data_IF_842359602155
#
_entry.id   IF_842359602155
#
_cell.length_a   1.000
_cell.length_b   1.000
_cell.length_c   1.000
_cell.angle_alpha   90.00
_cell.angle_beta   90.00
_cell.angle_gamma   90.00
#
_symmetry.space_group_name_H-M   'P 1'
#
loop_
_entity.id
_entity.type
_entity.pdbx_description
1 polymer ?
#
# COMPACT_ATOMS: atom_id res chain seq x y z
N UNK A 1 0.50 -12.64 -22.84
CA UNK A 1 0.98 -11.47 -22.34
C UNK A 1 1.64 -11.98 -21.12
N UNK A 2 3.14 -11.99 -21.11
CA UNK A 2 3.69 -12.63 -20.21
C UNK A 2 4.03 -11.84 -19.03
N UNK A 3 3.12 -12.08 -17.87
CA UNK A 3 2.94 -11.48 -16.48
C UNK A 3 4.69 -11.25 -15.81
N UNK A 4 5.00 -10.20 -15.60
CA UNK A 4 6.54 -10.20 -15.22
C UNK A 4 6.40 -10.02 -13.70
N UNK A 5 6.68 -10.55 -13.07
CA UNK A 5 7.19 -10.61 -12.02
C UNK A 5 7.50 -9.50 -11.23
N UNK A 6 6.41 -8.82 -10.37
CA UNK A 6 6.67 -7.44 -9.94
C UNK A 6 6.95 -6.87 -8.88
N UNK A 7 8.15 -6.14 -8.22
CA UNK A 7 8.61 -5.75 -7.02
C UNK A 7 8.03 -4.74 -7.17
N UNK A 8 7.13 -4.65 -5.98
CA UNK A 8 6.36 -3.68 -5.09
C UNK A 8 7.40 -3.32 -3.82
N UNK A 9 7.81 -2.17 -4.00
CA UNK A 9 8.83 -1.43 -2.41
C UNK A 9 7.67 -0.87 -1.65
N UNK A 10 7.45 -0.96 -0.82
CA UNK A 10 6.52 0.04 -0.08
C UNK A 10 7.50 0.34 1.17
N UNK A 11 7.51 1.64 1.31
CA UNK A 11 8.59 2.22 1.87
C UNK A 11 7.70 3.02 3.41
N UNK A 12 7.96 2.29 4.64
CA UNK A 12 7.11 2.70 5.94
C UNK A 12 8.47 4.08 6.27
N UNK A 13 8.01 5.08 6.35
CA UNK A 13 8.92 6.03 6.64
C UNK A 13 8.14 7.00 7.63
N UNK A 14 8.68 6.64 8.98
CA UNK A 14 8.23 7.72 9.90
C UNK A 14 8.79 8.74 10.33
N UNK A 15 8.78 9.75 9.72
CA UNK A 15 9.81 11.47 9.47
C UNK A 15 8.50 12.29 10.44
N UNK A 16 9.37 12.56 11.01
CA UNK A 16 8.74 13.60 12.41
C UNK A 16 8.18 15.23 12.03
N UNK A 17 6.84 15.72 12.45
CA UNK A 17 5.89 16.97 12.79
C UNK A 17 5.79 17.40 11.52
N UNK A 18 4.26 17.32 11.26
CA UNK A 18 3.57 18.33 11.02
C UNK A 18 4.07 19.46 10.22
N UNK A 19 3.53 18.54 8.45
CA UNK A 19 3.53 19.53 7.49
C UNK A 19 3.39 18.91 6.07
N UNK A 20 3.30 17.84 6.16
CA UNK A 20 3.50 17.61 4.37
C UNK A 20 1.90 16.84 3.62
N UNK A 21 1.14 16.65 4.93
CA UNK A 21 -0.11 16.21 3.90
C UNK A 21 -1.20 17.63 4.10
N UNK A 22 -0.52 18.40 4.13
CA UNK A 22 -1.42 20.03 4.59
C UNK A 22 -0.83 20.40 2.52
N UNK A 23 0.37 20.32 2.28
CA UNK A 23 0.65 21.39 1.13
C UNK A 23 0.67 20.72 -0.12
N UNK A 24 0.50 19.64 -0.62
CA UNK A 24 0.71 18.63 -1.96
C UNK A 24 -0.72 18.37 -2.26
N UNK A 25 -1.65 18.46 -1.30
CA UNK A 25 -3.18 17.94 -1.72
C UNK A 25 -3.81 19.05 -2.10
N UNK A 26 -3.60 20.41 -1.61
CA UNK A 26 -4.05 21.83 -1.90
C UNK A 26 -3.29 22.42 -3.32
N UNK A 27 -2.74 22.43 -3.34
CA UNK A 27 -2.41 23.07 -4.69
C UNK A 27 -2.35 22.21 -6.23
N UNK A 28 -2.81 20.88 -5.97
CA UNK A 28 -3.10 20.10 -7.41
C UNK A 28 -4.27 20.11 -7.10
N UNK A 29 -5.33 20.04 -6.03
CA UNK A 29 -6.72 19.95 -6.37
C UNK A 29 -7.15 20.88 -7.19
N UNK A 30 -6.83 22.28 -6.44
CA UNK A 30 -7.33 23.39 -7.50
C UNK A 30 -7.06 23.53 -9.07
N UNK A 31 -5.75 23.14 -9.44
CA UNK A 31 -5.53 22.97 -10.79
C UNK A 31 -6.20 21.97 -11.98
N UNK A 32 -6.26 21.08 -11.03
CA UNK A 32 -7.17 19.69 -11.48
C UNK A 32 -8.35 19.92 -11.71
N UNK A 33 -9.40 21.06 -10.84
CA UNK A 33 -10.61 21.13 -10.70
C UNK A 33 -10.85 22.66 -12.14
N UNK A 34 -9.90 23.37 -12.12
CA UNK A 34 -9.56 23.83 -12.99
C UNK A 34 -9.86 23.49 -13.90
N UNK A 35 -8.87 22.48 -14.52
CA UNK A 35 -8.78 21.45 -15.62
C UNK A 35 -9.72 20.70 -16.30
N UNK A 36 -10.67 20.67 -15.33
CA UNK A 36 -11.68 19.65 -15.18
C UNK A 36 -12.70 20.66 -15.57
N UNK A 37 -13.22 21.66 -15.04
CA UNK A 37 -13.45 22.53 -15.12
C UNK A 37 -13.67 23.66 -17.32
N UNK A 38 -12.18 23.45 -17.28
CA UNK A 38 -12.05 23.78 -18.70
C UNK A 38 -12.46 22.93 -19.59
N UNK A 39 -12.38 21.47 -19.35
CA UNK A 39 -12.21 20.60 -20.59
C UNK A 39 -12.89 19.74 -20.07
N UNK A 40 -13.84 19.39 -19.01
CA UNK A 40 -14.76 18.07 -18.94
C UNK A 40 -15.91 18.58 -18.14
N UNK A 41 -16.70 19.54 -18.34
CA UNK A 41 -17.93 20.15 -17.52
C UNK A 41 -18.92 19.17 -17.38
N UNK A 42 -19.26 18.31 -17.57
CA UNK A 42 -20.31 17.20 -17.99
C UNK A 42 -19.72 16.00 -17.23
N UNK A 43 -18.59 16.16 -16.87
CA UNK A 43 -18.56 15.18 -16.00
C UNK A 43 -17.69 15.44 -14.30
N UNK A 44 -17.36 17.05 -14.31
CA UNK A 44 -17.47 17.96 -12.89
C UNK A 44 -18.04 17.30 -11.93
N UNK A 45 -19.35 17.86 -11.69
CA UNK A 45 -19.95 17.05 -10.72
C UNK A 45 -19.58 15.26 -10.12
N UNK A 46 -19.64 14.51 -11.38
CA UNK A 46 -19.13 13.65 -10.76
C UNK A 46 -17.71 13.17 -10.04
N UNK A 47 -16.71 13.54 -10.92
CA UNK A 47 -15.13 13.69 -10.45
C UNK A 47 -15.13 14.63 -8.93
N UNK A 48 -16.22 15.28 -8.68
CA UNK A 48 -15.71 15.74 -7.24
C UNK A 48 -16.49 15.39 -6.48
N UNK A 49 -17.27 14.28 -6.54
CA UNK A 49 -17.76 13.61 -5.28
C UNK A 49 -17.37 12.77 -4.73
N UNK A 50 -17.31 12.97 -3.54
CA UNK A 50 -16.57 12.13 -1.90
C UNK A 50 -17.42 11.16 -1.81
N UNK A 51 -17.18 10.24 -0.86
CA UNK A 51 -15.96 10.18 -1.20
C UNK A 51 -15.28 9.12 -2.54
N UNK A 52 -13.84 9.46 -2.85
CA UNK A 52 -13.69 9.26 -3.92
C UNK A 52 -12.86 7.51 -3.96
N UNK A 53 -13.82 6.23 -3.64
CA UNK A 53 -13.71 5.38 -3.50
C UNK A 53 -13.28 3.97 -4.54
N UNK A 54 -12.83 4.89 -5.86
CA UNK A 54 -11.97 3.59 -6.86
C UNK A 54 -10.99 2.51 -7.04
N UNK A 55 -11.00 1.39 -7.01
CA UNK A 55 -10.37 0.47 -6.91
C UNK A 55 -10.82 -1.13 -7.76
N UNK A 56 -10.42 -1.99 -7.65
CA UNK A 56 -10.48 -3.23 -8.60
C UNK A 56 -10.90 -4.17 -7.09
N UNK A 57 -11.04 -4.12 -6.12
CA UNK A 57 -11.13 -5.14 -4.99
C UNK A 57 -12.54 -5.56 -4.36
N UNK A 58 -13.39 -4.93 -5.77
CA UNK A 58 -15.08 -5.97 -5.25
C UNK A 58 -14.68 -7.46 -5.40
N UNK A 59 -14.15 -7.70 -5.94
CA UNK A 59 -14.16 -9.79 -6.69
C UNK A 59 -12.96 -9.90 -5.60
N UNK A 60 -11.99 -9.27 -4.81
CA UNK A 60 -10.80 -9.36 -4.06
C UNK A 60 -11.26 -10.68 -3.73
N UNK A 61 -12.21 -11.65 -3.15
CA UNK A 61 -11.80 -12.62 -2.83
C UNK A 61 -12.61 -13.93 -4.00
N UNK A 62 -13.21 -13.30 -5.02
CA UNK A 62 -13.65 -14.47 -6.10
C UNK A 62 -12.08 -14.70 -7.26
N UNK A 63 -11.95 -15.28 -7.07
CA UNK A 63 -10.67 -15.72 -8.42
C UNK A 63 -11.64 -16.48 -9.69
N UNK A 64 -12.55 -16.20 -9.65
CA UNK A 64 -13.69 -16.91 -10.74
C UNK A 64 -14.19 -15.71 -12.16
N UNK A 65 -14.14 -14.57 -10.84
CA UNK A 65 -14.45 -13.61 -11.47
C UNK A 65 -13.14 -12.40 -12.02
N UNK A 66 -13.62 -11.70 -13.24
CA UNK A 66 -12.45 -10.77 -13.85
C UNK A 66 -12.34 -9.12 -12.43
N UNK A 67 -11.69 -8.90 -11.75
CA UNK A 67 -11.35 -7.80 -11.12
C UNK A 67 -11.03 -6.70 -12.21
N UNK A 68 -12.19 -5.42 -11.88
CA UNK A 68 -12.50 -4.56 -12.73
C UNK A 68 -12.01 -3.11 -11.62
N UNK A 69 -11.75 -2.30 -12.55
CA UNK A 69 -11.35 -1.15 -11.48
C UNK A 69 -12.69 -0.30 -11.49
N UNK A 70 -13.61 0.16 -10.49
CA UNK A 70 -14.28 0.80 -10.67
C UNK A 70 -14.54 1.74 -9.46
N UNK A 71 -15.84 2.81 -9.73
CA UNK A 71 -16.58 3.87 -8.51
C UNK A 71 -17.02 2.23 -7.42
N UNK A 72 -16.33 2.49 -6.18
CA UNK A 72 -16.92 1.72 -5.20
C UNK A 72 -18.32 2.31 -4.42
N UNK A 73 -18.82 3.53 -5.38
CA UNK A 73 -19.81 4.03 -4.67
C UNK A 73 -19.71 5.15 -3.25
N UNK A 74 -19.90 4.11 -2.21
CA UNK A 74 -20.07 4.86 -0.68
C UNK A 74 -19.21 3.78 0.36
N UNK A 75 -19.19 3.92 1.38
CA UNK A 75 -18.01 3.14 2.47
C UNK A 75 -18.85 2.68 3.11
N UNK A 76 -20.55 1.80 3.07
CA UNK A 76 -20.77 0.79 3.48
C UNK A 76 -20.92 -0.04 2.51
N UNK A 77 -20.67 0.20 1.24
CA UNK A 77 -20.52 -0.96 0.23
C UNK A 77 -19.05 -1.27 0.51
N UNK A 78 -18.09 -0.42 0.52
CA UNK A 78 -16.33 -0.43 0.79
C UNK A 78 -16.74 -1.24 2.01
N UNK A 79 -16.83 -0.86 3.10
CA UNK A 79 -16.62 -1.64 4.33
C UNK A 79 -16.52 -3.06 4.16
N UNK A 80 -18.06 -3.34 3.61
CA UNK A 80 -18.58 -4.65 3.72
C UNK A 80 -17.19 -5.46 3.33
N UNK A 81 -16.87 -5.02 1.24
CA UNK A 81 -15.57 -5.95 1.11
C UNK A 81 -14.60 -6.03 1.69
N UNK A 82 -14.54 -4.62 2.78
CA UNK A 82 -13.21 -4.97 3.36
C UNK A 82 -12.92 -6.04 4.59
N UNK A 83 -14.34 -6.09 4.97
CA UNK A 83 -14.32 -6.87 6.05
C UNK A 83 -14.57 -8.52 5.43
N UNK A 84 -14.93 -8.91 4.10
CA UNK A 84 -14.68 -10.16 3.52
C UNK A 84 -13.28 -10.53 3.43
N UNK A 85 -12.56 -9.10 3.07
CA UNK A 85 -11.05 -9.61 2.53
C UNK A 85 -10.13 -10.20 4.06
N UNK A 86 -10.74 -9.60 5.21
CA UNK A 86 -9.75 -9.76 6.46
C UNK A 86 -10.76 -10.57 6.82
N UNK A 87 -11.89 -11.28 6.68
CA UNK A 87 -12.25 -12.17 7.15
C UNK A 87 -11.71 -13.42 6.75
N UNK A 88 -11.33 -13.50 5.47
CA UNK A 88 -10.05 -13.95 4.34
C UNK A 88 -9.14 -14.17 4.75
N UNK A 89 -8.49 -13.03 5.35
CA UNK A 89 -6.61 -12.98 6.08
C UNK A 89 -7.17 -13.55 7.49
N UNK A 90 -8.21 -13.71 7.72
CA UNK A 90 -7.88 -14.31 9.40
C UNK A 90 -8.01 -15.25 9.35
N UNK A 91 -8.63 -16.07 8.23
CA UNK A 91 -8.87 -17.70 7.66
C UNK A 91 -7.87 -18.16 7.65
N UNK A 92 -6.87 -17.23 5.94
CA UNK A 92 -5.74 -18.21 5.22
C UNK A 92 -4.24 -17.60 6.08
N UNK A 93 -4.75 -16.87 6.77
CA UNK A 93 -2.89 -15.89 7.59
C UNK A 93 -2.92 -16.09 8.96
N UNK A 94 -3.72 -15.91 9.77
CA UNK A 94 -4.31 -15.75 11.11
C UNK A 94 -5.03 -14.14 11.29
N UNK A 95 -4.87 -13.64 12.95
CA UNK A 95 -5.50 -12.76 12.89
C UNK A 95 -4.79 -11.51 12.82
N UNK A 96 -5.80 -10.22 12.39
CA UNK A 96 -5.14 -9.27 12.16
C UNK A 96 -5.92 -8.13 12.83
N UNK A 97 -5.37 -7.42 13.69
CA UNK A 97 -6.58 -6.26 14.58
C UNK A 97 -6.21 -5.39 13.84
N UNK A 98 -7.36 -5.11 13.52
CA UNK A 98 -7.79 -3.97 12.62
C UNK A 98 -9.52 -3.07 12.81
N UNK A 99 -9.71 -2.06 12.99
CA UNK A 99 -11.31 -1.72 12.61
C UNK A 99 -11.19 -0.91 11.33
N UNK A 100 -11.92 -0.90 10.61
CA UNK A 100 -12.47 -0.65 9.07
C UNK A 100 -13.48 0.37 9.59
N UNK A 101 -13.00 1.87 9.53
CA UNK A 101 -13.96 3.11 10.05
C UNK A 101 -13.48 3.61 8.00
N UNK A 102 -14.31 4.70 8.14
CA UNK A 102 -14.59 5.33 7.10
C UNK A 102 -12.70 5.75 6.35
N UNK A 103 -11.98 6.51 7.42
CA UNK A 103 -10.84 6.45 6.69
C UNK A 103 -9.95 5.67 6.89
N UNK A 104 -10.26 4.46 7.57
CA UNK A 104 -9.42 2.94 6.96
C UNK A 104 -9.43 2.44 5.67
N UNK A 105 -10.84 2.54 5.40
CA UNK A 105 -11.12 1.99 3.90
C UNK A 105 -10.86 3.07 2.96
N UNK A 106 -10.94 4.25 3.35
CA UNK A 106 -10.19 5.52 2.54
C UNK A 106 -8.04 5.19 2.68
N UNK A 107 -7.68 4.73 3.49
CA UNK A 107 -6.70 4.53 3.22
C UNK A 107 -6.15 3.64 2.27
N UNK A 108 -7.27 2.18 2.78
CA UNK A 108 -6.52 1.13 2.19
C UNK A 108 -7.88 1.22 0.75
N UNK A 109 -8.12 1.77 0.03
CA UNK A 109 -8.33 2.19 -1.54
C UNK A 109 -7.34 2.71 -1.97
N UNK A 110 -6.80 3.44 -1.09
CA UNK A 110 -5.65 4.36 -2.01
C UNK A 110 -4.27 3.53 -2.15
N UNK A 111 -3.66 2.44 -1.06
CA UNK A 111 -2.83 1.53 -1.02
C UNK A 111 -3.45 0.48 -1.82
N UNK A 112 -4.17 0.21 -2.24
CA UNK A 112 -4.58 -1.08 -2.99
C UNK A 112 -4.24 -0.84 -4.34
N UNK A 113 -4.79 0.89 -5.43
CA UNK A 113 -4.31 1.26 -5.95
C UNK A 113 -3.04 1.32 -6.27
N UNK A 114 -2.05 1.86 -5.45
CA UNK A 114 -0.72 2.01 -5.48
C UNK A 114 -0.11 0.56 -5.98
N UNK A 115 -0.68 -0.51 -5.19
CA UNK A 115 -0.06 -1.81 -5.10
C UNK A 115 -0.41 -2.42 -6.36
N UNK A 116 -1.47 -2.11 -7.10
CA UNK A 116 -2.27 -2.71 -8.36
C UNK A 116 -1.78 -2.32 -9.92
N UNK A 117 -0.79 -1.11 -9.28
CA UNK A 117 -0.26 -0.02 -10.84
C UNK A 117 1.47 -0.77 -10.53
N UNK A 118 1.82 -0.92 -11.99
CA UNK A 118 3.06 -1.21 -12.69
C UNK A 118 4.28 -0.38 -11.66
N UNK A 119 5.22 -1.05 -11.12
CA UNK A 119 5.56 -0.12 -10.23
C UNK A 119 5.31 1.06 -9.45
N UNK A 120 4.30 0.58 -9.18
CA UNK A 120 4.15 1.52 -7.77
C UNK A 120 4.55 1.32 -6.62
N UNK A 121 4.78 2.49 -5.92
CA UNK A 121 5.57 2.71 -4.34
C UNK A 121 4.76 3.33 -3.99
N UNK A 122 4.32 3.12 -2.16
CA UNK A 122 3.62 3.62 -1.65
C UNK A 122 4.54 3.76 -0.36
N UNK A 123 4.45 5.65 0.26
CA UNK A 123 5.03 5.69 1.66
C UNK A 123 4.05 6.16 2.74
N UNK A 124 3.88 5.30 3.30
CA UNK A 124 2.96 5.58 4.25
C UNK A 124 3.25 6.25 5.21
N UNK A 125 2.81 7.59 6.15
CA UNK A 125 3.10 8.24 6.80
C UNK A 125 1.87 8.42 7.43
N UNK A 126 2.38 8.65 9.10
CA UNK A 126 1.08 8.56 9.74
C UNK A 126 2.02 8.49 11.42
N UNK A 127 1.10 8.62 12.68
CA UNK A 127 2.07 8.56 14.13
C UNK A 127 1.79 6.86 13.87
N UNK A 128 2.22 6.56 15.15
CA UNK A 128 2.34 5.08 15.97
C UNK A 128 1.70 4.61 16.29
N UNK A 129 0.39 3.54 16.27
CA UNK A 129 -0.30 2.77 16.38
C UNK A 129 -1.83 3.08 15.05
N UNK A 130 -1.54 4.22 14.35
CA UNK A 130 -2.51 4.63 13.10
C UNK A 130 -2.80 3.53 11.97
N UNK A 131 -2.62 2.32 12.39
CA UNK A 131 -2.52 1.01 11.58
C UNK A 131 -1.90 0.71 9.80
N UNK A 132 -1.02 1.47 9.51
CA UNK A 132 -0.24 1.40 8.26
C UNK A 132 0.28 -0.05 8.29
N UNK A 133 0.83 -0.73 8.94
CA UNK A 133 0.88 -1.69 8.94
C UNK A 133 0.37 -2.91 8.40
N UNK A 134 -0.63 -2.94 9.19
CA UNK A 134 -2.09 -3.76 9.28
C UNK A 134 -2.45 -3.61 7.81
N UNK A 135 -2.91 -2.13 7.54
CA UNK A 135 -3.51 -2.18 6.07
C UNK A 135 -2.91 -2.29 5.10
N UNK A 136 -1.27 -1.93 5.59
CA UNK A 136 -0.34 -2.57 4.00
C UNK A 136 -0.47 -3.91 3.74
N UNK A 137 -1.05 -4.94 4.74
CA UNK A 137 -0.64 -6.50 4.98
C UNK A 137 -2.20 -6.37 4.50
N UNK A 138 -3.19 -6.14 4.73
CA UNK A 138 -4.26 -6.21 4.15
C UNK A 138 -5.07 -6.02 2.95
N UNK A 139 -3.75 -4.68 2.18
CA UNK A 139 -4.41 -4.47 0.64
C UNK A 139 -3.20 -5.29 -0.10
N UNK A 140 -2.46 -6.19 0.45
CA UNK A 140 -1.36 -6.92 -0.14
C UNK A 140 -2.06 -8.37 -0.31
N UNK A 141 -2.46 -8.76 0.57
CA UNK A 141 -3.49 -10.32 0.57
C UNK A 141 -4.52 -9.77 -0.46
N UNK A 142 -5.29 -8.68 -0.07
CA UNK A 142 -6.32 -8.03 -1.44
C UNK A 142 -6.32 -8.48 -2.46
N UNK A 143 -4.42 -7.39 -2.77
CA UNK A 143 -3.93 -7.80 -4.17
C UNK A 143 -3.67 -9.55 -4.65
N UNK A 144 -3.71 -10.14 -3.63
CA UNK A 144 -3.28 -11.54 -3.83
C UNK A 144 -2.00 -11.58 -3.97
N UNK A 145 -1.19 -10.72 -3.37
CA UNK A 145 -0.07 -10.90 -3.50
C UNK A 145 1.21 -11.27 -2.41
N UNK A 146 2.31 -11.75 -2.61
CA UNK A 146 3.00 -12.12 -1.51
C UNK A 146 3.39 -10.79 -0.52
N UNK A 147 3.79 -11.57 0.50
CA UNK A 147 4.53 -10.00 1.29
C UNK A 147 5.49 -10.67 2.09
N UNK A 148 6.89 -10.14 1.76
CA UNK A 148 7.68 -9.88 2.08
C UNK A 148 8.33 -8.93 3.16
N UNK A 149 8.57 -9.10 4.37
CA UNK A 149 8.85 -8.17 5.29
C UNK A 149 10.52 -8.43 5.82
N UNK A 150 11.19 -7.78 5.76
CA UNK A 150 12.68 -7.78 6.65
C UNK A 150 12.17 -8.04 7.96
N UNK A 151 12.74 -8.46 8.98
CA UNK A 151 12.54 -8.54 10.53
C UNK A 151 13.98 -8.21 11.01
N UNK A 152 14.58 -6.99 11.64
CA UNK A 152 15.28 -6.88 12.74
C UNK A 152 15.78 -8.07 13.60
N UNK A 153 16.97 -8.23 13.59
CA UNK A 153 17.48 -9.08 15.03
C UNK A 153 18.52 -7.98 15.28
N UNK A 154 18.75 -9.11 16.48
CA UNK A 154 20.51 -8.58 16.92
C UNK A 154 21.53 -8.60 16.16
N UNK A 155 22.36 -7.40 15.16
CA UNK A 155 23.21 -7.87 14.42
C UNK A 155 23.28 -7.99 12.61
N UNK A 156 22.02 -7.85 12.55
CA UNK A 156 21.52 -7.39 11.59
C UNK A 156 22.51 -6.08 10.61
N UNK A 157 22.88 -6.31 9.53
CA UNK A 157 23.40 -5.23 8.79
C UNK A 157 23.52 -5.22 7.49
N UNK A 158 24.13 -4.31 6.76
CA UNK A 158 23.95 -4.91 5.40
C UNK A 158 24.23 -5.91 4.76
N UNK A 159 25.03 -7.20 5.01
CA UNK A 159 25.36 -8.28 4.52
C UNK A 159 24.22 -9.10 4.81
N UNK A 160 23.43 -9.18 5.94
CA UNK A 160 22.45 -9.84 6.31
C UNK A 160 20.90 -9.14 4.96
N UNK A 161 21.05 -8.24 4.75
CA UNK A 161 19.74 -7.14 3.94
C UNK A 161 20.08 -7.52 2.60
N UNK A 162 21.18 -7.67 1.91
CA UNK A 162 21.88 -8.27 0.86
C UNK A 162 21.22 -9.30 0.52
N UNK A 163 21.66 -10.37 1.46
CA UNK A 163 21.10 -11.67 1.37
C UNK A 163 19.91 -11.71 1.68
N UNK A 164 19.01 -11.13 2.57
CA UNK A 164 17.47 -11.05 2.18
C UNK A 164 16.97 -10.36 1.20
N UNK A 165 17.91 -9.61 0.18
CA UNK A 165 17.22 -9.30 -1.10
C UNK A 165 17.92 -10.08 -2.49
N UNK A 166 18.89 -10.72 -2.21
CA UNK A 166 18.90 -12.55 -2.86
C UNK A 166 17.88 -13.13 -2.42
N UNK A 167 17.23 -13.21 -1.97
CA UNK A 167 16.39 -14.46 -1.61
C UNK A 167 14.97 -14.21 -2.18
N UNK A 168 14.39 -12.83 -1.99
CA UNK A 168 13.61 -12.15 -2.81
C UNK A 168 13.46 -11.98 -3.67
N UNK A 169 14.65 -11.74 -4.86
CA UNK A 169 15.30 -11.67 -6.17
C UNK A 169 14.25 -12.79 -6.47
N UNK A 170 15.42 -13.99 -6.45
CA UNK A 170 15.58 -15.73 -6.49
C UNK A 170 14.14 -15.73 -5.95
N UNK A 171 12.89 -15.77 -5.04
CA UNK A 171 11.80 -16.07 -4.91
C UNK A 171 11.06 -15.25 -6.14
N UNK A 172 11.21 -13.87 -6.54
CA UNK A 172 10.37 -13.41 -7.61
C UNK A 172 10.50 -13.95 -9.33
N UNK A 173 12.12 -14.54 -9.21
CA UNK A 173 12.17 -15.17 -10.59
C UNK A 173 11.91 -16.10 -10.47
N UNK A 174 11.76 -17.27 -9.60
CA UNK A 174 11.38 -18.58 -9.72
C UNK A 174 9.89 -19.22 -9.72
N UNK A 175 9.78 -18.43 -8.83
CA UNK A 175 7.70 -18.74 -8.16
C UNK A 175 6.88 -17.84 -9.32
N UNK A 176 7.80 -16.59 -9.82
CA UNK A 176 6.57 -15.88 -10.92
C UNK A 176 5.51 -15.26 -10.35
N UNK A 177 5.41 -15.07 -8.35
CA UNK A 177 4.55 -14.06 -7.92
C UNK A 177 4.62 -12.93 -7.42
N UNK A 178 3.67 -12.23 -7.84
CA UNK A 178 3.72 -10.54 -7.66
C UNK A 178 4.23 -10.67 -6.01
N UNK A 179 5.22 -9.46 -5.64
CA UNK A 179 5.36 -9.67 -4.18
C UNK A 179 5.32 -8.09 -3.72
N UNK A 180 4.31 -7.61 -2.71
CA UNK A 180 4.88 -7.12 -1.70
C UNK A 180 5.84 -6.72 -0.73
N UNK A 181 7.34 -6.17 -0.95
CA UNK A 181 8.42 -5.92 -0.37
C UNK A 181 7.98 -4.11 0.98
N UNK A 182 7.72 -5.20 2.01
CA UNK A 182 7.20 -4.32 2.93
C UNK A 182 8.58 -3.89 4.14
N UNK A 183 8.66 -2.55 4.06
CA UNK A 183 9.69 -2.19 4.59
C UNK A 183 9.22 -0.60 5.97
N UNK A 184 9.88 -0.85 6.81
CA UNK A 184 9.45 -0.17 7.98
C UNK A 184 10.94 0.80 8.67
N UNK A 185 10.58 1.53 9.13
CA UNK A 185 11.39 2.67 9.99
C UNK A 185 12.47 1.73 10.77
N UNK A 186 11.80 1.05 11.42
CA UNK A 186 12.23 0.33 12.93
C UNK A 186 13.49 -0.65 11.99
N UNK A 187 13.57 -0.43 10.51
CA UNK A 187 14.15 -1.10 9.67
C UNK A 187 15.69 -0.08 9.67
N UNK A 188 15.49 1.51 9.75
CA UNK A 188 15.93 2.09 9.79
C UNK A 188 17.17 2.63 10.88
N UNK A 189 18.49 1.97 10.83
CA UNK A 189 19.33 2.08 11.63
C UNK A 189 19.63 3.65 12.07
N UNK A 190 19.40 4.34 13.06
CA UNK A 190 20.26 5.40 13.37
C UNK A 190 21.43 5.42 13.38
N UNK A 191 22.39 6.68 12.65
CA UNK A 191 23.62 7.09 12.39
C UNK A 191 24.06 7.58 13.52
N UNK A 192 23.34 7.19 14.65
CA UNK A 192 23.77 7.99 16.02
C UNK A 192 24.78 6.72 17.09
N UNK A 193 25.02 5.81 16.59
CA UNK A 193 26.00 4.93 17.56
C UNK A 193 26.72 3.81 16.61
N UNK A 194 28.07 4.20 16.19
CA UNK A 194 29.35 3.17 15.89
C UNK A 194 28.70 3.00 14.75
N UNK A 195 29.48 3.33 13.74
CA UNK A 195 30.13 3.09 12.43
C UNK A 195 29.09 2.14 11.68
N UNK A 196 28.13 2.21 11.04
CA UNK A 196 27.38 1.24 10.29
C UNK A 196 26.56 2.05 9.23
N UNK A 197 27.32 1.30 8.09
CA UNK A 197 26.68 2.27 6.87
C UNK A 197 25.15 1.36 6.65
N UNK A 198 24.61 2.94 6.53
CA UNK A 198 22.95 2.82 6.59
C UNK A 198 22.34 2.34 5.02
N UNK A 199 21.61 1.18 5.49
CA UNK A 199 21.09 0.33 4.26
C UNK A 199 20.24 1.11 3.50
N UNK A 200 19.87 2.36 4.24
CA UNK A 200 19.24 3.26 2.66
C UNK A 200 20.29 4.08 1.51
N UNK A 201 21.41 4.07 2.30
CA UNK A 201 22.12 4.57 0.94
C UNK A 201 22.84 3.63 -0.03
N UNK A 202 22.22 2.74 0.01
CA UNK A 202 22.48 1.79 -1.49
C UNK A 202 21.32 1.54 -2.22
#
# INVERSE_FOLDING_TARGET
MRLRPKILIVILIFLFRKIYKFVYFFASKKCILEQLDANYKDCLEFATTEPLLFGDYRNAMDDSEARIYEDLTDYENCRAICQEILDGYHESVGPLMMVLFDDAVDHLTRIERVIRMDGGHALLVGVGGSGKHSLAKLAAFAAGYDLFEIHLCRGYGEREFRDELKTLFLRLGMENKSTVFLFTDQHVVEEGKSGSENILDL
#
